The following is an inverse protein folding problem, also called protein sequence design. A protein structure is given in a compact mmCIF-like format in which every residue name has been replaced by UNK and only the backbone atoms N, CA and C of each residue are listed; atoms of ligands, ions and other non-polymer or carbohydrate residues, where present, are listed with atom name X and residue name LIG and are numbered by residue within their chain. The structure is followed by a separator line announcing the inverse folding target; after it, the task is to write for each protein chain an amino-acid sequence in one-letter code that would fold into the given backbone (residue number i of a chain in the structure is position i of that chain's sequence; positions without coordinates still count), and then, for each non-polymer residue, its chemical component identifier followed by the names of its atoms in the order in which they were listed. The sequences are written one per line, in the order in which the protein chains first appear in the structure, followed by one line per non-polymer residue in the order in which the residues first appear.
data_IF_155003744933
#
_entry.id   IF_155003744933
#
_cell.length_a   1.000
_cell.length_b   1.000
_cell.length_c   1.000
_cell.angle_alpha   90.00
_cell.angle_beta   90.00
_cell.angle_gamma   90.00
#
_symmetry.space_group_name_H-M   'P 1'
#
loop_
_entity.id
_entity.type
_entity.pdbx_description
1 polymer ?
#
# COMPACT_ATOMS: atom_id res chain seq x y z
N UNK A 1 28.51 -21.86 20.65
CA UNK A 1 27.48 -20.92 21.13
C UNK A 1 26.87 -21.39 19.85
N UNK A 2 25.53 -21.65 18.95
CA UNK A 2 24.66 -21.30 18.19
C UNK A 2 24.90 -20.53 17.10
N UNK A 3 25.74 -20.38 15.99
CA UNK A 3 25.98 -19.52 15.42
C UNK A 3 24.38 -18.44 14.81
N UNK A 4 24.22 -17.50 15.68
CA UNK A 4 22.78 -16.96 15.03
C UNK A 4 22.80 -16.53 13.69
N UNK A 5 21.89 -17.47 12.74
CA UNK A 5 22.50 -17.00 11.10
C UNK A 5 22.36 -15.33 10.78
N UNK A 6 23.20 -15.34 9.91
CA UNK A 6 23.29 -13.75 9.53
C UNK A 6 21.80 -13.54 9.01
N UNK A 7 21.29 -12.27 9.09
CA UNK A 7 19.88 -11.75 9.03
C UNK A 7 19.66 -11.88 7.40
N UNK A 8 20.69 -12.03 6.11
CA UNK A 8 20.51 -12.11 4.90
C UNK A 8 20.62 -13.33 4.58
N UNK A 9 20.71 -14.85 5.35
CA UNK A 9 20.58 -16.34 5.67
C UNK A 9 18.97 -16.64 5.99
N UNK A 10 18.68 -15.56 7.11
CA UNK A 10 17.58 -16.21 7.50
C UNK A 10 16.17 -15.31 5.98
N UNK A 11 16.64 -14.21 5.81
CA UNK A 11 15.70 -13.56 5.04
C UNK A 11 16.14 -14.63 3.32
N UNK A 12 17.00 -15.06 3.25
CA UNK A 12 17.10 -16.17 1.61
C UNK A 12 15.93 -17.17 1.79
N UNK A 13 15.93 -17.96 2.71
CA UNK A 13 15.82 -19.21 3.16
C UNK A 13 14.25 -19.22 3.11
N UNK A 14 14.01 -17.93 3.75
CA UNK A 14 12.59 -17.83 3.82
C UNK A 14 12.02 -17.02 2.59
N UNK A 15 12.69 -16.65 1.70
CA UNK A 15 12.29 -15.35 0.72
C UNK A 15 11.26 -15.82 -0.16
N UNK A 16 11.31 -17.37 -0.62
CA UNK A 16 9.64 -17.85 -1.59
C UNK A 16 8.17 -17.97 -0.46
N UNK A 17 8.56 -18.02 0.91
CA UNK A 17 7.80 -17.96 1.96
C UNK A 17 7.13 -16.29 1.92
N UNK A 18 8.14 -15.60 1.92
CA UNK A 18 7.60 -14.30 1.99
C UNK A 18 6.70 -13.86 0.76
N UNK A 19 7.49 -14.13 -0.32
CA UNK A 19 6.54 -13.79 -1.39
C UNK A 19 5.00 -14.30 -1.35
N UNK A 20 4.92 -15.90 -1.17
CA UNK A 20 3.90 -16.48 -1.12
C UNK A 20 2.57 -15.72 -0.25
N UNK A 21 3.21 -15.10 0.78
CA UNK A 21 2.54 -14.71 1.52
C UNK A 21 1.76 -13.81 1.36
N UNK A 22 2.58 -12.45 1.06
CA UNK A 22 2.25 -10.82 0.56
C UNK A 22 1.84 -11.58 -0.82
N UNK A 23 2.14 -11.86 -1.67
CA UNK A 23 1.05 -12.28 -3.55
C UNK A 23 -0.41 -12.87 -2.77
N UNK A 24 -0.74 -13.01 -2.02
CA UNK A 24 -1.71 -14.07 -1.56
C UNK A 24 -2.16 -13.02 -0.40
N UNK A 25 -1.88 -12.67 0.20
CA UNK A 25 -2.73 -11.54 1.06
C UNK A 25 -2.82 -10.06 1.00
N UNK A 26 -1.84 -9.62 -0.42
CA UNK A 26 -2.49 -8.40 -1.25
C UNK A 26 -2.67 -8.31 -2.45
N UNK A 27 -2.90 -9.08 -3.20
CA UNK A 27 -3.29 -9.35 -4.47
C UNK A 27 -4.55 -10.43 -4.35
N UNK A 28 -4.16 -11.70 -3.83
CA UNK A 28 -5.35 -13.05 -4.71
C UNK A 28 -6.21 -12.41 -3.51
N UNK A 29 -5.78 -13.18 -1.99
CA UNK A 29 -7.46 -12.81 -1.32
C UNK A 29 -8.18 -11.39 -1.40
N UNK A 30 -7.43 -10.35 -1.59
CA UNK A 30 -8.17 -8.94 -1.42
C UNK A 30 -9.23 -9.41 -3.05
N UNK A 31 -8.79 -9.65 -4.07
CA UNK A 31 -9.50 -9.81 -5.30
C UNK A 31 -10.42 -10.96 -5.65
N UNK A 32 -10.52 -11.94 -4.92
CA UNK A 32 -11.34 -12.98 -4.43
C UNK A 32 -12.67 -12.18 -3.62
N UNK A 33 -12.57 -11.53 -2.88
CA UNK A 33 -13.19 -10.79 -1.69
C UNK A 33 -14.03 -9.91 -2.69
N UNK A 34 -13.41 -8.82 -3.43
CA UNK A 34 -13.89 -8.41 -4.30
C UNK A 34 -15.04 -8.85 -5.20
N UNK A 35 -14.36 -10.14 -5.82
CA UNK A 35 -15.66 -10.54 -7.12
C UNK A 35 -16.14 -11.31 -6.10
N UNK A 36 -16.02 -11.88 -5.04
CA UNK A 36 -17.83 -12.43 -4.15
C UNK A 36 -18.51 -10.92 -3.85
N UNK A 37 -17.57 -10.24 -3.55
CA UNK A 37 -19.17 -8.79 -3.51
C UNK A 37 -19.71 -8.47 -4.58
N UNK A 38 -18.86 -8.04 -5.77
CA UNK A 38 -19.55 -8.37 -7.06
C UNK A 38 -20.44 -9.45 -7.43
N UNK A 39 -20.14 -10.83 -7.23
CA UNK A 39 -21.61 -12.12 -7.31
C UNK A 39 -22.54 -11.50 -6.21
N UNK A 40 -22.03 -10.92 -5.16
CA UNK A 40 -23.65 -10.87 -4.05
C UNK A 40 -24.37 -9.33 -4.06
N UNK A 41 -23.86 -8.98 -5.52
CA UNK A 41 -24.94 -7.44 -5.73
C UNK A 41 -24.32 -6.56 -4.73
N UNK A 42 -23.01 -6.56 -3.98
CA UNK A 42 -22.58 -5.25 -3.01
C UNK A 42 -21.69 -4.28 -3.66
N UNK A 43 -21.12 -4.16 -4.81
CA UNK A 43 -20.34 -4.08 -5.64
C UNK A 43 -20.74 -4.00 -7.02
N UNK A 44 -20.79 -3.19 -7.70
CA UNK A 44 -21.40 -2.77 -9.21
C UNK A 44 -20.14 -3.49 -10.62
N UNK A 45 -19.08 -3.14 -10.14
CA UNK A 45 -18.33 -3.92 -11.30
C UNK A 45 -16.40 -3.40 -10.06
N UNK A 46 -15.57 -4.11 -10.75
CA UNK A 46 -14.06 -3.61 -10.06
C UNK A 46 -13.42 -2.43 -9.96
N UNK A 47 -14.20 -1.33 -11.20
CA UNK A 47 -13.63 0.11 -10.78
C UNK A 47 -14.33 1.09 -10.04
N UNK A 48 -14.98 0.08 -9.32
CA UNK A 48 -16.66 0.58 -8.21
C UNK A 48 -16.56 2.19 -8.29
N UNK A 49 -17.22 2.63 -9.32
CA UNK A 49 -17.37 4.37 -9.72
C UNK A 49 -18.11 4.81 -8.73
N UNK A 50 -18.88 4.25 -7.82
CA UNK A 50 -19.14 4.90 -6.75
C UNK A 50 -18.57 4.45 -5.24
N UNK A 51 -18.29 5.85 -4.82
CA UNK A 51 -17.39 5.37 -3.57
C UNK A 51 -18.09 5.27 -2.34
N UNK A 52 -19.65 4.79 -2.00
CA UNK A 52 -19.74 4.43 -1.25
C UNK A 52 -19.62 2.41 -0.99
N UNK A 53 -19.27 2.17 -2.30
CA UNK A 53 -19.15 0.76 -2.45
C UNK A 53 -17.50 0.40 -2.40
N UNK A 54 -16.91 1.15 -1.84
CA UNK A 54 -15.20 0.80 -2.18
C UNK A 54 -14.74 0.63 -0.49
N UNK A 55 -15.62 1.15 0.54
CA UNK A 55 -15.16 0.84 1.97
C UNK A 55 -15.29 -0.46 2.50
N UNK A 56 -16.10 -1.24 2.46
CA UNK A 56 -16.14 -2.57 2.08
C UNK A 56 -14.83 -3.80 2.00
N UNK A 57 -14.82 -3.30 0.16
CA UNK A 57 -13.61 -4.17 -0.24
C UNK A 57 -12.46 -3.44 0.39
N UNK A 58 -12.19 -2.15 0.13
CA UNK A 58 -10.76 -1.70 1.03
C UNK A 58 -10.58 -2.43 2.67
N UNK A 59 -11.60 -2.05 3.47
CA UNK A 59 -11.78 -2.79 4.47
C UNK A 59 -10.92 -4.23 4.56
N UNK A 60 -11.34 -5.29 3.62
CA UNK A 60 -11.51 -6.42 3.60
C UNK A 60 -10.10 -6.55 2.93
N UNK A 61 -9.79 -6.01 2.64
CA UNK A 61 -8.09 -6.11 1.75
C UNK A 61 -7.17 -5.79 2.84
N UNK A 62 -7.48 -4.66 3.09
CA UNK A 62 -6.72 -4.35 4.62
C UNK A 62 -6.62 -5.30 5.87
N UNK A 63 -7.71 -5.91 6.16
CA UNK A 63 -7.85 -7.47 6.72
C UNK A 63 -7.15 -8.57 5.92
N UNK A 64 -7.29 -8.57 5.10
CA UNK A 64 -6.20 -9.38 4.60
C UNK A 64 -5.00 -9.69 4.42
N UNK A 65 -4.55 -8.13 4.14
CA UNK A 65 -2.83 -7.44 4.47
C UNK A 65 -2.59 -7.75 5.90
N UNK A 66 -3.29 -7.45 6.58
CA UNK A 66 -3.29 -7.42 8.26
C UNK A 66 -2.66 -9.02 8.55
N UNK A 67 -3.68 -10.06 8.24
CA UNK A 67 -3.50 -12.07 8.51
C UNK A 67 -1.87 -11.60 7.83
N UNK A 68 -1.91 -11.30 6.26
CA UNK A 68 -0.30 -11.30 5.40
C UNK A 68 0.91 -11.65 6.86
N UNK A 69 0.27 -9.85 7.36
CA UNK A 69 1.73 -9.40 7.79
C UNK A 69 1.76 -10.38 9.32
N UNK A 70 0.94 -10.84 9.98
CA UNK A 70 0.54 -11.35 11.17
C UNK A 70 1.08 -12.49 11.04
N UNK A 71 1.16 -13.73 9.75
CA UNK A 71 1.83 -14.62 9.41
C UNK A 71 2.82 -14.51 9.37
N UNK A 72 3.92 -12.92 8.66
CA UNK A 72 5.48 -13.02 8.36
C UNK A 72 5.93 -11.98 10.02
N UNK A 73 5.06 -11.74 10.57
CA UNK A 73 5.92 -10.91 11.86
C UNK A 73 7.20 -11.61 12.55
N UNK A 74 7.17 -12.61 12.74
CA UNK A 74 8.62 -13.58 13.33
C UNK A 74 9.43 -13.25 12.72
N UNK A 75 9.28 -13.22 11.01
CA UNK A 75 10.18 -13.28 10.24
C UNK A 75 10.88 -11.38 10.08
N UNK A 76 9.64 -10.67 9.77
CA UNK A 76 9.67 -9.43 9.65
C UNK A 76 10.35 -8.51 10.65
N UNK A 77 10.68 -9.19 11.73
CA UNK A 77 11.28 -8.91 12.82
C UNK A 77 13.26 -8.63 12.79
N UNK A 78 13.49 -9.00 11.76
CA UNK A 78 14.94 -9.16 11.30
C UNK A 78 14.89 -8.25 10.11
N UNK A 79 13.86 -7.22 9.24
CA UNK A 79 14.03 -6.30 8.32
C UNK A 79 12.65 -5.65 8.71
N UNK A 80 13.00 -4.53 9.89
CA UNK A 80 12.47 -3.65 10.72
C UNK A 80 11.79 -2.46 9.32
N UNK A 81 12.39 -1.81 8.02
CA UNK A 81 11.85 -1.13 7.24
C UNK A 81 10.90 -1.86 6.05
N UNK A 82 10.81 -2.99 5.85
CA UNK A 82 9.87 -3.71 5.00
C UNK A 82 8.75 -4.08 5.95
N UNK A 83 8.80 -4.37 7.77
CA UNK A 83 7.66 -4.19 8.50
C UNK A 83 6.94 -2.71 8.63
N UNK A 84 7.88 -2.11 8.38
CA UNK A 84 7.30 -0.28 8.59
C UNK A 84 6.62 -0.05 7.58
N UNK A 85 7.19 -0.54 6.41
CA UNK A 85 6.73 -0.25 5.47
C UNK A 85 4.88 -1.12 5.04
N UNK A 86 4.92 -2.68 5.36
CA UNK A 86 3.72 -3.30 4.93
C UNK A 86 3.02 -2.67 6.41
N UNK A 87 3.33 -1.96 7.44
CA UNK A 87 2.04 -1.11 8.04
C UNK A 87 1.42 -0.26 7.62
N UNK A 88 2.64 0.75 7.09
CA UNK A 88 2.27 1.82 5.85
C UNK A 88 1.05 1.52 5.49
N UNK A 89 1.40 0.64 4.45
CA UNK A 89 0.46 0.29 3.41
C UNK A 89 -1.06 -0.26 4.09
N UNK A 90 -0.89 -1.44 4.85
CA UNK A 90 -2.12 -1.14 5.83
C UNK A 90 -2.81 -0.69 5.78
N UNK A 91 -2.10 0.75 7.13
CA UNK A 91 -2.60 2.00 7.51
C UNK A 91 -3.10 2.60 5.85
N UNK A 92 -2.65 3.14 4.82
CA UNK A 92 -3.28 3.93 3.89
C UNK A 92 -4.34 3.38 3.01
N UNK A 93 -4.96 1.90 3.11
CA UNK A 93 -5.61 1.17 2.97
C UNK A 93 -6.92 1.57 3.84
N UNK A 94 -6.64 1.43 5.20
CA UNK A 94 -7.65 1.39 6.20
C UNK A 94 -8.10 2.73 6.04
N UNK A 95 -7.17 4.10 6.13
CA UNK A 95 -7.75 5.22 6.17
C UNK A 95 -8.78 5.38 4.92
N UNK A 96 -8.06 5.02 3.59
CA UNK A 96 -8.96 5.19 2.15
C UNK A 96 -10.02 4.39 2.41
N UNK A 97 -10.56 3.12 2.64
CA UNK A 97 -11.56 2.40 3.56
C UNK A 97 -12.48 3.85 4.36
N UNK A 98 -11.94 4.19 5.27
CA UNK A 98 -12.75 5.04 5.86
C UNK A 98 -13.06 6.70 4.81
N UNK A 99 -11.99 7.20 3.94
CA UNK A 99 -12.55 8.50 3.45
C UNK A 99 -13.49 7.78 2.86
N UNK A 100 -13.29 6.88 1.68
CA UNK A 100 -14.60 6.04 0.89
C UNK A 100 -15.96 6.16 1.41
N UNK A 101 -16.12 5.88 2.65
CA UNK A 101 -17.32 6.09 3.23
C UNK A 101 -18.09 7.33 2.75
N UNK A 102 -17.58 8.33 2.86
CA UNK A 102 -17.73 10.20 2.53
C UNK A 102 -17.36 10.71 1.13
N UNK A 103 -16.48 9.94 1.05
CA UNK A 103 -15.57 10.60 -0.66
C UNK A 103 -14.67 10.05 -1.34
N UNK A 104 -14.55 10.28 -2.30
CA UNK A 104 -14.00 9.36 -3.64
C UNK A 104 -12.09 9.47 -4.08
N UNK A 105 -12.09 9.22 -2.85
CA UNK A 105 -10.16 9.88 -2.67
C UNK A 105 -9.82 8.82 -3.85
N UNK A 106 -8.51 8.91 -4.54
CA UNK A 106 -7.58 7.94 -5.60
C UNK A 106 -6.58 7.50 -4.61
N UNK A 107 -7.39 6.11 -5.27
CA UNK A 107 -6.42 4.90 -4.28
C UNK A 107 -5.14 4.75 -5.19
N UNK A 108 -4.91 5.32 -6.29
CA UNK A 108 -4.19 5.28 -7.50
C UNK A 108 -2.37 6.58 -6.69
N UNK A 109 -3.30 7.69 -6.70
CA UNK A 109 -2.50 9.00 -5.64
C UNK A 109 -2.11 8.37 -4.58
N UNK A 110 -3.01 7.90 -3.94
CA UNK A 110 -2.73 7.44 -1.88
C UNK A 110 -1.62 6.16 -2.75
N UNK A 111 -1.41 4.82 -3.35
CA UNK A 111 -0.34 3.87 -3.61
C UNK A 111 1.32 4.63 -4.38
N UNK A 112 1.09 5.89 -4.94
CA UNK A 112 2.46 6.23 -5.62
C UNK A 112 2.82 7.31 -4.89
N UNK A 113 2.13 8.46 -4.01
CA UNK A 113 2.29 9.31 -3.10
C UNK A 113 2.55 8.13 -1.73
N UNK A 114 2.48 7.11 -1.18
CA UNK A 114 3.05 6.26 -0.31
C UNK A 114 4.71 5.66 -0.61
N UNK A 115 4.59 5.46 -2.29
CA UNK A 115 6.06 4.89 -2.52
C UNK A 115 7.02 6.01 -3.02
N UNK A 116 6.40 7.29 -3.13
CA UNK A 116 7.63 8.79 -3.10
C UNK A 116 7.41 8.62 -1.11
N UNK A 117 6.75 8.53 -0.46
CA UNK A 117 6.88 8.74 0.98
C UNK A 117 8.26 8.04 1.18
N UNK A 118 8.46 6.09 1.14
CA UNK A 118 9.13 5.40 1.22
C UNK A 118 10.62 5.74 0.33
N UNK A 119 10.51 6.63 -0.61
CA UNK A 119 11.91 6.62 -1.34
C UNK A 119 12.71 8.14 -0.66
N UNK A 120 11.86 8.65 0.11
CA UNK A 120 12.23 9.67 1.03
C UNK A 120 12.53 9.44 2.09
N UNK A 121 11.84 8.83 2.85
CA UNK A 121 12.25 7.71 3.88
C UNK A 121 13.59 7.36 3.70
N UNK A 122 13.73 6.74 3.03
CA UNK A 122 14.75 5.77 2.76
C UNK A 122 16.04 6.67 2.38
N UNK A 123 15.92 8.03 1.79
CA UNK A 123 16.62 8.96 0.99
C UNK A 123 17.35 9.54 2.46
N UNK A 124 16.61 9.95 3.56
CA UNK A 124 17.08 10.23 4.79
C UNK A 124 17.62 9.78 5.31
N UNK A 125 17.34 8.07 5.57
CA UNK A 125 18.03 7.06 6.41
C UNK A 125 19.11 6.45 5.69
N UNK A 126 19.34 6.54 4.67
CA UNK A 126 20.46 5.97 3.75
C UNK A 126 21.55 6.33 3.21
N UNK A 127 20.53 7.94 2.03
CA UNK A 127 20.84 8.47 0.94
C UNK A 127 21.04 7.67 -0.26
N UNK A 128 21.63 8.49 -1.16
CA UNK A 128 21.46 7.78 -2.76
C UNK A 128 20.62 7.37 -3.51
N UNK A 129 18.69 8.25 -3.51
CA UNK A 129 17.73 7.53 -3.76
C UNK A 129 17.19 9.16 -4.36
N UNK A 130 17.75 10.60 -4.51
CA UNK A 130 17.48 11.68 -4.70
C UNK A 130 16.94 11.70 -6.38
N UNK A 131 17.75 10.73 -7.37
CA UNK A 131 17.40 10.81 -8.45
C UNK A 131 15.95 9.50 -9.05
N UNK A 132 15.89 9.00 -7.93
CA UNK A 132 14.64 7.89 -7.76
C UNK A 132 13.42 8.81 -7.62
N UNK A 133 14.00 9.77 -6.26
CA UNK A 133 12.39 10.42 -5.70
C UNK A 133 12.39 11.30 -7.39
N UNK A 134 13.06 12.00 -7.88
CA UNK A 134 12.59 12.86 -9.15
C UNK A 134 11.47 12.16 -10.07
N UNK A 135 12.02 11.09 -10.44
CA UNK A 135 11.65 10.13 -11.33
C UNK A 135 10.01 9.73 -10.94
N UNK A 136 10.22 9.48 -9.64
CA UNK A 136 8.46 8.91 -9.39
C UNK A 136 7.44 9.97 -9.02
N UNK A 137 8.20 11.25 -8.49
CA UNK A 137 7.13 12.58 -8.15
C UNK A 137 7.05 12.97 -9.97
N UNK A 138 7.61 13.04 -10.87
CA UNK A 138 7.21 12.99 -12.08
C UNK A 138 5.95 11.91 -12.80
N UNK A 139 6.46 10.66 -12.41
CA UNK A 139 5.40 9.52 -12.80
C UNK A 139 4.56 10.12 -12.13
N UNK A 140 4.18 10.30 -10.74
CA UNK A 140 2.89 11.05 -9.69
C UNK A 140 1.87 11.76 -10.64
N UNK A 141 2.82 13.06 -11.14
CA UNK A 141 2.09 13.95 -12.15
C UNK A 141 1.43 13.56 -13.36
N UNK A 142 1.87 12.07 -14.16
CA UNK A 142 1.68 11.59 -15.05
C UNK A 142 0.05 10.32 -14.86
N UNK A 143 0.73 9.64 -13.26
CA UNK A 143 -0.99 9.17 -12.72
C UNK A 143 -2.00 10.06 -12.66
N UNK A 144 -2.00 10.95 -11.80
CA UNK A 144 -2.85 11.93 -11.73
C UNK A 144 -3.04 12.84 -12.62
N UNK A 145 -2.63 13.43 -14.14
CA UNK A 145 -3.04 13.47 -15.12
C UNK A 145 -4.23 12.89 -16.10
N UNK A 146 -3.95 11.34 -16.07
CA UNK A 146 -4.90 10.04 -16.28
C UNK A 146 -5.93 10.27 -15.73
N UNK A 147 -5.85 10.24 -14.10
CA UNK A 147 -7.05 9.89 -13.52
C UNK A 147 -7.87 11.29 -13.85
N UNK A 148 -7.41 12.29 -13.74
CA UNK A 148 -8.35 13.19 -14.08
C UNK A 148 -8.98 13.80 -15.43
N UNK A 149 -8.13 12.92 -16.64
CA UNK A 149 -8.11 13.18 -17.92
C UNK A 149 -9.33 11.94 -18.01
N UNK A 150 -9.31 10.94 -17.83
CA UNK A 150 -10.35 9.55 -17.70
C UNK A 150 -11.83 10.46 -16.98
N UNK A 151 -11.80 11.46 -16.07
CA UNK A 151 -12.75 11.62 -15.36
C UNK A 151 -13.05 11.33 -14.42
N UNK A 152 -12.39 10.31 -14.11
CA UNK A 152 -12.00 9.21 -12.58
C UNK A 152 -12.48 10.03 -11.38
N UNK A 153 -11.41 11.24 -11.10
CA UNK A 153 -11.60 11.77 -10.06
C UNK A 153 -11.42 13.46 -10.23
N UNK A 154 -10.95 14.02 -9.86
CA UNK A 154 -10.98 15.48 -9.29
C UNK A 154 -9.54 16.22 -9.19
N UNK A 155 -9.13 17.17 -8.73
CA UNK A 155 -7.65 17.36 -8.62
C UNK A 155 -7.87 17.74 -6.77
N UNK A 156 -8.69 18.31 -6.07
CA UNK A 156 -9.07 17.41 -4.60
C UNK A 156 -8.27 15.77 -4.20
N UNK A 157 -9.12 15.31 -4.86
CA UNK A 157 -9.37 13.66 -4.63
C UNK A 157 -7.73 13.12 -5.29
N UNK A 158 -6.96 13.66 -6.49
CA UNK A 158 -5.98 13.47 -6.37
C UNK A 158 -5.04 13.79 -5.41
N UNK A 159 -4.55 15.32 -5.25
CA UNK A 159 -3.79 15.63 -4.15
C UNK A 159 -4.09 14.97 -2.48
N UNK A 160 -4.93 15.35 -2.86
CA UNK A 160 -5.33 14.98 -1.14
C UNK A 160 -4.55 12.95 -1.24
N UNK A 161 -5.07 11.95 -1.87
CA UNK A 161 -4.31 10.98 -2.41
C UNK A 161 -3.25 10.97 -2.61
N UNK A 162 -2.38 11.68 -3.33
CA UNK A 162 -0.97 11.61 -3.24
C UNK A 162 -0.50 11.81 -1.87
N UNK A 163 -0.53 13.17 -0.78
CA UNK A 163 0.10 13.58 0.07
C UNK A 163 -0.51 12.85 1.07
N UNK A 164 -1.49 12.31 1.01
CA UNK A 164 -1.80 11.24 2.46
C UNK A 164 -1.34 9.46 1.97
N UNK A 165 -0.78 9.43 0.86
CA UNK A 165 0.12 8.22 0.82
C UNK A 165 1.46 8.44 1.29
N UNK A 166 2.15 9.57 0.63
CA UNK A 166 3.67 9.99 1.06
C UNK A 166 3.25 10.55 2.58
N UNK A 167 2.26 10.74 3.26
CA UNK A 167 3.14 11.30 4.89
C UNK A 167 2.99 10.03 5.55
N UNK A 168 1.84 8.96 5.23
CA UNK A 168 2.06 8.37 6.11
C UNK A 168 2.88 6.98 5.42
N UNK A 169 3.53 7.00 5.09
CA UNK A 169 4.72 6.06 4.39
C UNK A 169 5.80 6.46 5.29
N UNK A 170 6.09 7.93 4.85
CA UNK A 170 7.12 8.56 5.22
C UNK A 170 6.98 8.53 7.07
N UNK A 171 6.22 9.23 7.58
CA UNK A 171 6.03 8.89 9.45
C UNK A 171 6.26 7.79 9.58
N UNK A 172 5.56 6.66 9.16
CA UNK A 172 5.84 5.14 9.77
C UNK A 172 7.26 5.26 9.26
N UNK A 173 7.76 5.10 8.49
CA UNK A 173 9.53 4.56 8.04
C UNK A 173 10.13 5.12 9.19
N UNK A 174 10.08 6.45 9.38
CA UNK A 174 10.99 7.57 10.36
C UNK A 174 10.92 6.89 11.76
N UNK A 175 9.90 6.99 11.90
CA UNK A 175 9.40 6.22 13.55
C UNK A 175 9.82 4.99 13.85
N UNK A 176 9.95 3.72 12.80
CA UNK A 176 10.58 2.23 12.94
C UNK A 176 12.11 2.47 12.96
#
# INVERSE_FOLDING_TARGET
MKQIPSIGFAITNYQNYIYLVLIFSTVILPLISILFLIKSGKVSSLEMSNHKERSVPLFRTALWMGLGYYILENILVFSPIIKAELIGAISIILIASIISKYWKISLHLLGIGGLVGVLIALEIIYGNLQHLIIIFILLSGVVAMARIKEKAHNYPQVYIGFLGGLSVELLIILIF
#
